data_IF_097040216965
#
_entry.id   IF_097040216965
#
_cell.length_a   1.000
_cell.length_b   1.000
_cell.length_c   1.000
_cell.angle_alpha   90.00
_cell.angle_beta   90.00
_cell.angle_gamma   90.00
#
_symmetry.space_group_name_H-M   'P 1'
#
loop_
_entity.id
_entity.type
_entity.pdbx_description
1 polymer ?
#
# COMPACT_ATOMS: atom_id res chain seq x y z
N UNK A 1 20.96 1.83 -2.36
CA UNK A 1 19.54 2.62 -1.93
C UNK A 1 19.49 4.20 -2.08
N UNK A 2 18.31 4.30 -2.85
CA UNK A 2 18.08 5.04 -3.15
C UNK A 2 18.25 6.57 -2.54
N UNK A 3 19.06 8.28 -2.76
CA UNK A 3 18.67 8.96 -2.01
C UNK A 3 16.91 9.21 -1.44
N UNK A 4 16.80 9.78 -0.46
CA UNK A 4 15.71 10.17 0.03
C UNK A 4 14.79 10.99 -1.17
N UNK A 5 15.03 11.85 -2.21
CA UNK A 5 14.95 13.09 -3.61
C UNK A 5 14.72 11.56 -4.49
N UNK A 6 15.18 10.49 -4.43
CA UNK A 6 14.92 10.14 -5.83
C UNK A 6 14.36 8.90 -5.47
N UNK A 7 13.31 8.68 -4.39
CA UNK A 7 12.02 8.15 -4.85
C UNK A 7 11.13 8.44 -5.42
N UNK A 8 10.11 7.65 -5.83
CA UNK A 8 9.02 8.19 -6.79
C UNK A 8 8.28 8.22 -5.99
N UNK A 9 7.10 8.97 -6.02
CA UNK A 9 5.46 9.22 -4.78
C UNK A 9 4.94 8.27 -4.69
N UNK A 10 4.19 8.24 -3.58
CA UNK A 10 3.26 6.87 -3.25
C UNK A 10 2.13 7.07 -4.18
N UNK A 11 1.70 7.74 -5.06
CA UNK A 11 0.57 7.98 -5.50
C UNK A 11 1.13 8.57 -7.21
N UNK A 12 0.63 8.44 -8.22
CA UNK A 12 0.73 9.36 -9.32
C UNK A 12 -0.38 9.29 -9.89
N UNK A 13 -1.41 10.58 -10.39
CA UNK A 13 -1.00 11.96 -10.11
C UNK A 13 -0.48 12.67 -8.77
N UNK A 14 0.25 13.23 -8.00
CA UNK A 14 0.45 13.49 -6.48
C UNK A 14 -0.32 13.81 -5.72
N UNK A 15 -1.68 14.69 -6.81
CA UNK A 15 -2.50 16.00 -5.96
C UNK A 15 -4.18 15.17 -6.27
N UNK A 16 -4.15 14.07 -6.65
CA UNK A 16 -5.62 13.16 -6.62
C UNK A 16 -5.22 11.95 -5.87
N UNK A 17 -6.31 11.72 -5.01
CA UNK A 17 -7.13 10.49 -4.31
C UNK A 17 -6.84 9.41 -5.39
N UNK A 18 -6.48 7.86 -5.05
CA UNK A 18 -7.03 6.87 -5.93
C UNK A 18 -8.30 6.80 -6.32
N UNK A 19 -8.80 7.63 -5.50
CA UNK A 19 -10.79 7.26 -6.12
C UNK A 19 -10.87 8.04 -7.01
N UNK A 20 -9.98 8.83 -7.61
CA UNK A 20 -10.28 9.78 -8.54
C UNK A 20 -9.69 9.37 -9.67
N UNK A 21 -9.22 7.97 -9.74
CA UNK A 21 -8.80 7.36 -10.56
C UNK A 21 -9.61 6.83 -11.61
N UNK A 22 -9.18 7.08 -13.46
CA UNK A 22 -10.22 6.54 -13.85
C UNK A 22 -9.71 4.93 -14.82
N UNK A 23 -10.37 4.07 -15.09
CA UNK A 23 -9.89 3.28 -15.70
C UNK A 23 -10.29 2.00 -15.04
N UNK A 24 -9.53 0.69 -15.12
CA UNK A 24 -9.81 -0.47 -14.14
C UNK A 24 -8.55 -0.57 -13.43
N UNK A 25 -8.41 -1.16 -12.37
CA UNK A 25 -7.11 -1.60 -11.14
C UNK A 25 -6.29 -2.96 -11.86
N UNK A 26 -5.12 -2.90 -11.87
CA UNK A 26 -4.39 -4.32 -12.38
C UNK A 26 -3.29 -4.04 -10.49
N UNK A 27 -2.85 -5.27 -10.90
CA UNK A 27 -2.08 -5.72 -9.55
C UNK A 27 -0.46 -5.86 -10.51
N UNK A 28 0.45 -5.47 -10.93
CA UNK A 28 1.89 -5.65 -11.41
C UNK A 28 2.54 -6.37 -10.24
N UNK A 29 2.58 -7.76 -10.57
CA UNK A 29 3.30 -8.37 -9.70
C UNK A 29 5.03 -7.56 -10.36
N UNK A 30 6.07 -7.30 -9.78
CA UNK A 30 7.35 -6.62 -10.63
C UNK A 30 8.10 -7.44 -10.84
N UNK A 31 9.16 -7.52 -11.52
CA UNK A 31 11.03 -7.77 -11.15
C UNK A 31 11.62 -8.07 -9.98
N UNK A 32 12.09 -8.95 -9.39
CA UNK A 32 12.99 -7.76 -8.41
C UNK A 32 13.39 -6.76 -8.04
N UNK A 33 12.87 -6.10 -7.03
CA UNK A 33 12.73 -4.59 -6.94
C UNK A 33 12.69 -3.82 -7.43
N UNK A 34 11.81 -4.02 -8.64
CA UNK A 34 11.83 -2.90 -9.73
C UNK A 34 10.31 -1.88 -9.59
N UNK A 35 9.78 -2.20 -8.40
CA UNK A 35 8.95 -1.62 -7.77
C UNK A 35 8.61 -0.32 -7.97
N UNK A 36 9.70 0.47 -7.71
CA UNK A 36 10.19 1.99 -7.70
C UNK A 36 10.49 2.71 -8.72
N UNK A 37 11.04 1.93 -9.63
CA UNK A 37 11.68 1.69 -11.47
C UNK A 37 10.43 1.78 -11.90
N UNK A 38 9.44 0.62 -11.61
CA UNK A 38 8.06 0.83 -12.71
C UNK A 38 7.55 2.25 -12.17
N UNK A 39 7.42 2.57 -11.04
CA UNK A 39 6.59 4.03 -10.79
C UNK A 39 7.09 5.35 -12.15
N UNK A 40 8.48 4.76 -11.58
CA UNK A 40 9.07 6.25 -12.50
C UNK A 40 9.18 6.20 -13.78
N UNK A 41 8.94 4.87 -14.57
CA UNK A 41 8.79 4.48 -15.97
C UNK A 41 7.30 5.03 -16.00
N UNK A 42 6.29 4.86 -15.13
CA UNK A 42 4.87 4.92 -14.82
C UNK A 42 4.77 6.81 -15.11
N UNK A 43 5.37 7.46 -14.32
CA UNK A 43 5.09 8.62 -14.29
C UNK A 43 5.58 9.24 -15.40
N UNK A 44 6.72 9.07 -16.51
CA UNK A 44 7.16 9.29 -17.64
C UNK A 44 6.14 9.04 -18.55
N UNK A 45 5.12 8.01 -18.74
CA UNK A 45 4.36 7.86 -19.13
C UNK A 45 2.79 7.88 -18.96
N UNK A 46 2.77 9.20 -17.80
CA UNK A 46 1.09 10.01 -17.12
C UNK A 46 0.74 8.79 -17.03
N UNK A 47 1.08 7.65 -16.62
CA UNK A 47 0.45 6.66 -16.44
C UNK A 47 -0.32 6.31 -14.58
N UNK A 48 -1.38 6.75 -14.47
CA UNK A 48 -1.90 6.42 -13.01
C UNK A 48 -1.25 5.02 -12.00
N UNK A 49 -0.89 5.18 -10.61
CA UNK A 49 -0.56 4.22 -10.01
C UNK A 49 -0.71 4.44 -8.51
N UNK A 50 -0.90 3.52 -7.62
CA UNK A 50 -0.67 3.76 -6.09
C UNK A 50 0.42 2.58 -5.63
N UNK A 51 1.75 2.78 -5.35
CA UNK A 51 2.74 2.48 -4.65
C UNK A 51 2.98 2.50 -2.83
N UNK A 52 2.44 1.87 -2.29
CA UNK A 52 1.99 2.03 -0.82
C UNK A 52 3.65 1.89 -0.22
N UNK A 53 4.73 3.09 0.31
CA UNK A 53 5.77 2.66 0.69
C UNK A 53 5.44 3.15 2.31
N UNK A 54 6.69 2.83 3.20
CA UNK A 54 6.78 3.20 4.27
C UNK A 54 8.14 3.33 5.03
N UNK A 55 8.30 4.26 5.82
CA UNK A 55 9.65 4.35 6.06
C UNK A 55 10.47 2.91 6.91
N UNK A 56 11.69 2.88 6.80
CA UNK A 56 12.41 1.68 7.79
C UNK A 56 13.87 2.21 7.98
N UNK A 57 13.71 1.79 9.44
CA UNK A 57 15.28 2.50 10.13
C UNK A 57 16.06 1.30 10.36
N UNK A 58 16.81 1.13 10.15
CA UNK A 58 17.96 0.37 10.74
C UNK A 58 19.25 0.75 11.16
N UNK A 59 19.97 0.07 11.81
CA UNK A 59 20.89 0.44 12.66
C UNK A 59 21.88 0.03 12.22
N UNK A 60 23.06 0.33 11.72
CA UNK A 60 24.24 0.01 11.19
C UNK A 60 25.54 0.33 11.40
N UNK A 61 26.10 -0.39 12.06
CA UNK A 61 27.22 0.27 13.15
C UNK A 61 26.52 1.48 13.78
N UNK A 62 27.12 2.11 14.23
CA UNK A 62 26.97 3.65 14.88
C UNK A 62 26.06 4.91 13.91
N UNK A 63 24.99 3.90 12.98
CA UNK A 63 24.43 4.91 11.90
C UNK A 63 23.36 4.83 11.59
N UNK A 64 22.02 5.32 12.16
CA UNK A 64 21.02 5.27 11.13
C UNK A 64 20.55 5.12 9.72
N UNK A 65 19.96 4.39 9.44
CA UNK A 65 20.06 4.31 7.73
C UNK A 65 17.94 4.05 7.71
N UNK A 66 17.63 5.55 7.13
CA UNK A 66 16.63 5.61 6.93
C UNK A 66 16.64 4.92 5.39
N UNK A 67 15.15 4.16 4.77
CA UNK A 67 15.06 3.58 3.64
C UNK A 67 13.53 4.08 3.67
N UNK A 68 12.74 4.18 2.37
CA UNK A 68 11.41 4.13 1.74
C UNK A 68 11.06 2.64 1.01
N UNK A 69 10.14 2.03 1.54
CA UNK A 69 10.33 0.59 1.23
C UNK A 69 9.03 0.18 0.91
N UNK A 70 8.54 -0.32 -0.03
CA UNK A 70 6.89 -1.21 -0.43
C UNK A 70 6.47 -1.42 0.47
N UNK A 71 5.30 -1.50 1.02
CA UNK A 71 4.71 -1.68 2.08
C UNK A 71 4.40 -3.79 1.82
N UNK A 72 4.06 -3.62 0.33
CA UNK A 72 3.76 -4.64 -0.52
C UNK A 72 5.14 -5.27 -1.18
N UNK A 73 6.12 -5.75 -0.89
CA UNK A 73 7.41 -6.43 -1.78
C UNK A 73 7.05 -6.77 -3.10
N UNK A 74 7.85 -6.45 -4.21
CA UNK A 74 7.28 -7.07 -5.77
C UNK A 74 5.75 -6.36 -6.18
N UNK A 75 4.78 -5.65 -5.51
CA UNK A 75 3.92 -5.44 -6.17
C UNK A 75 3.72 -3.68 -6.26
N UNK A 76 3.06 -3.11 -7.22
CA UNK A 76 2.38 -2.13 -7.45
C UNK A 76 1.07 -1.78 -8.41
N UNK A 77 0.13 -1.22 -7.69
CA UNK A 77 -0.94 -0.92 -8.08
C UNK A 77 -1.11 0.15 -8.88
N UNK A 78 -2.33 -0.45 -10.33
CA UNK A 78 -1.77 0.09 -11.58
C UNK A 78 -3.12 0.52 -12.09
N UNK A 79 -3.47 1.88 -12.00
CA UNK A 79 -5.36 2.24 -12.75
C UNK A 79 -5.01 2.80 -14.25
N UNK A 80 -5.82 2.18 -14.65
CA UNK A 80 -5.92 2.57 -16.43
C UNK A 80 -6.39 1.66 -17.58
N UNK A 81 -6.13 2.00 -18.56
CA UNK A 81 -7.48 1.12 -19.79
C UNK A 81 -6.37 0.17 -20.33
N UNK A 82 -6.79 -0.95 -21.53
CA UNK A 82 -5.97 -1.68 -22.00
C UNK A 82 -4.65 -1.19 -22.72
N UNK A 83 -4.86 0.19 -23.00
CA UNK A 83 -3.92 0.46 -24.23
C UNK A 83 -2.39 0.18 -22.95
N UNK A 84 -2.90 1.39 -21.96
CA UNK A 84 -1.93 1.58 -21.01
C UNK A 84 -1.13 0.44 -19.76
N UNK A 85 -2.03 -0.82 -19.82
CA UNK A 85 -1.81 -2.18 -19.59
C UNK A 85 -0.69 -2.84 -20.90
N UNK A 86 -0.87 -2.41 -21.79
CA UNK A 86 -0.13 -3.18 -22.97
C UNK A 86 1.32 -2.24 -22.69
N UNK A 87 1.15 -1.20 -22.05
CA UNK A 87 2.81 -0.64 -22.04
C UNK A 87 3.42 -0.79 -20.77
N UNK A 88 2.62 -1.53 -19.41
CA UNK A 88 2.96 -1.82 -18.34
C UNK A 88 4.21 -3.06 -18.98
N UNK A 89 3.58 -4.00 -19.75
CA UNK A 89 4.76 -4.82 -20.19
C UNK A 89 6.32 -4.71 -20.73
N UNK A 90 6.09 -3.45 -21.96
CA UNK A 90 7.03 -2.51 -23.04
C UNK A 90 8.11 -2.60 -21.37
N UNK A 91 7.83 -2.04 -20.34
CA UNK A 91 8.99 -1.41 -19.54
C UNK A 91 9.94 -2.70 -19.07
N UNK A 92 9.63 -3.83 -19.64
CA UNK A 92 10.53 -5.21 -19.08
C UNK A 92 10.47 -5.05 -17.78
N UNK A 93 10.01 -4.31 -16.47
CA UNK A 93 10.00 -4.48 -15.16
C UNK A 93 8.85 -5.66 -14.68
N UNK A 94 7.73 -5.80 -15.22
CA UNK A 94 6.69 -6.76 -14.82
C UNK A 94 7.12 -8.40 -15.22
N UNK A 95 7.46 -8.80 -14.35
CA UNK A 95 6.99 -10.33 -14.28
C UNK A 95 5.58 -10.69 -14.31
N UNK A 96 4.52 -10.76 -14.00
CA UNK A 96 3.37 -10.52 -14.37
C UNK A 96 2.38 -9.78 -13.70
N UNK A 97 1.25 -9.42 -14.73
CA UNK A 97 -0.30 -8.49 -14.42
C UNK A 97 -1.44 -9.69 -13.98
N UNK A 98 -1.68 -9.33 -12.50
CA UNK A 98 -2.52 -10.03 -12.09
C UNK A 98 -3.88 -9.19 -12.10
N UNK A 99 -4.99 -9.65 -12.59
CA UNK A 99 -6.57 -9.41 -13.01
C UNK A 99 -6.94 -8.85 -11.82
N UNK A 100 -7.76 -8.11 -11.30
CA UNK A 100 -8.47 -7.55 -10.25
C UNK A 100 -9.83 -7.99 -10.41
N UNK A 101 -10.77 -9.14 -9.97
CA UNK A 101 -12.21 -9.71 -10.58
C UNK A 101 -13.21 -8.75 -9.40
N UNK A 102 -12.64 -8.19 -8.28
CA UNK A 102 -12.89 -7.22 -7.68
C UNK A 102 -12.59 -6.17 -7.46
N UNK A 103 -13.18 -4.96 -8.30
CA UNK A 103 -12.43 -4.13 -8.28
C UNK A 103 -12.64 -2.87 -7.12
N UNK A 104 -14.46 -3.04 -6.88
CA UNK A 104 -14.60 -2.28 -5.66
C UNK A 104 -14.06 -2.83 -4.32
N UNK A 105 -14.16 -3.80 -4.17
CA UNK A 105 -13.74 -4.43 -3.41
C UNK A 105 -11.78 -4.11 -2.49
N UNK A 106 -10.93 -4.17 -3.67
CA UNK A 106 -9.48 -3.81 -4.11
C UNK A 106 -9.55 -2.41 -3.69
N UNK A 107 -10.66 -1.58 -4.47
CA UNK A 107 -10.67 0.28 -4.00
C UNK A 107 -10.56 0.21 -2.68
N UNK A 108 -11.28 -0.27 -2.04
CA UNK A 108 -12.13 0.13 -0.65
C UNK A 108 -10.64 -0.16 0.54
N UNK A 109 -9.98 -1.86 -0.04
CA UNK A 109 -9.00 -2.00 0.55
C UNK A 109 -7.88 -1.10 0.49
N UNK A 110 -7.25 -0.73 -0.64
CA UNK A 110 -6.11 0.36 -0.80
C UNK A 110 -6.52 1.61 -0.69
N UNK A 111 -7.73 2.40 -0.39
CA UNK A 111 -8.52 3.46 0.21
C UNK A 111 -8.30 3.79 1.84
N UNK A 112 -8.16 2.53 2.35
CA UNK A 112 -7.55 2.25 3.83
C UNK A 112 -6.45 2.41 4.01
N UNK A 113 -5.44 2.15 2.82
CA UNK A 113 -4.39 2.05 3.49
C UNK A 113 -3.40 3.90 2.69
N UNK A 114 -4.36 4.18 1.63
CA UNK A 114 -3.72 5.20 1.61
C UNK A 114 -4.37 6.45 2.58
N UNK A 115 -5.68 6.30 3.26
CA UNK A 115 -6.20 7.36 4.20
C UNK A 115 -5.02 7.09 5.48
N UNK A 116 -4.64 5.94 5.66
CA UNK A 116 -3.20 5.75 7.37
C UNK A 116 -2.36 6.37 6.53
N UNK A 117 -1.35 6.42 5.58
CA UNK A 117 -0.56 6.96 4.78
C UNK A 117 -0.58 8.44 4.72
N UNK A 118 -1.96 9.10 4.36
CA UNK A 118 -1.74 10.34 4.36
C UNK A 118 -2.01 10.82 5.74
N UNK A 119 -2.55 9.97 6.76
CA UNK A 119 -2.67 10.22 8.36
C UNK A 119 -1.20 10.43 9.03
N UNK A 120 -0.20 10.13 8.36
CA UNK A 120 1.63 9.80 8.76
C UNK A 120 1.37 8.83 9.69
N UNK A 121 0.96 7.84 9.91
CA UNK A 121 0.68 6.02 10.17
C UNK A 121 2.03 5.43 10.03
N UNK A 122 2.77 4.88 10.79
CA UNK A 122 4.22 4.33 10.61
C UNK A 122 3.05 2.76 10.06
N UNK A 123 2.99 2.32 9.05
CA UNK A 123 2.31 1.34 8.82
C UNK A 123 3.79 0.18 8.53
N UNK A 124 3.67 -0.98 8.87
CA UNK A 124 4.34 -1.77 8.52
C UNK A 124 3.90 -2.93 7.98
N UNK A 125 4.68 -3.98 6.78
CA UNK A 125 4.18 -5.07 6.60
C UNK A 125 4.00 -6.30 7.66
N UNK A 126 2.98 -6.43 7.48
CA UNK A 126 2.16 -7.67 8.54
C UNK A 126 1.59 -8.93 8.10
N UNK A 127 1.78 -10.00 8.49
CA UNK A 127 0.76 -11.18 8.16
C UNK A 127 -0.54 -10.78 7.27
N UNK A 128 -0.98 -11.59 6.53
CA UNK A 128 -2.15 -11.85 6.51
C UNK A 128 -2.94 -12.54 7.12
N UNK A 129 -4.32 -11.79 7.69
CA UNK A 129 -5.31 -12.79 8.64
C UNK A 129 -6.30 -12.88 8.71
N UNK A 130 -6.33 -14.47 8.76
CA UNK A 130 -7.72 -15.21 8.21
C UNK A 130 -8.97 -14.96 9.06
N UNK A 131 -8.45 -14.80 10.70
CA UNK A 131 -9.50 -14.83 11.41
C UNK A 131 -9.08 -13.69 12.60
N UNK A 132 -9.99 -13.10 13.04
CA UNK A 132 -9.44 -11.81 14.11
C UNK A 132 -10.75 -10.82 14.14
N UNK A 133 -10.95 -10.10 15.21
CA UNK A 133 -12.21 -9.35 15.43
C UNK A 133 -12.07 -7.71 14.56
N UNK A 134 -13.27 -8.08 13.48
CA UNK A 134 -13.14 -6.73 12.35
C UNK A 134 -13.48 -5.33 13.69
N UNK A 135 -12.64 -4.53 13.58
CA UNK A 135 -12.71 -3.25 14.75
C UNK A 135 -13.27 -1.98 13.29
N UNK A 136 -13.57 -1.10 13.78
CA UNK A 136 -13.59 0.87 13.13
C UNK A 136 -13.13 1.55 14.20
N UNK A 137 -12.19 2.18 13.37
CA UNK A 137 -11.25 3.34 14.05
C UNK A 137 -12.58 4.51 14.40
N UNK A 138 -12.63 5.04 16.19
CA UNK A 138 -14.05 6.22 16.16
C UNK A 138 -13.53 7.04 17.02
N UNK A 139 -11.75 7.17 16.54
CA UNK A 139 -11.39 8.44 17.01
C UNK A 139 -9.85 8.62 16.42
N UNK A 140 -9.12 9.74 16.41
CA UNK A 140 -7.93 10.01 16.05
C UNK A 140 -7.66 10.18 14.30
N UNK A 141 -6.64 9.98 14.02
CA UNK A 141 -5.95 10.63 12.58
C UNK A 141 -6.79 9.41 11.79
N UNK A 142 -7.06 8.22 12.13
CA UNK A 142 -7.38 7.02 12.17
C UNK A 142 -9.01 6.41 11.54
N UNK A 143 -9.52 7.96 12.13
CA UNK A 143 -10.95 7.78 12.27
C UNK A 143 -11.74 6.99 11.06
N UNK A 144 -12.56 5.93 11.36
CA UNK A 144 -13.22 5.84 10.30
C UNK A 144 -12.71 4.31 9.71
N UNK A 145 -10.99 4.05 9.71
CA UNK A 145 -10.10 2.96 9.43
C UNK A 145 -11.40 1.67 9.85
N UNK A 146 -11.38 0.17 8.83
CA UNK A 146 -11.68 -1.14 9.12
C UNK A 146 -10.74 -1.53 8.88
N UNK A 147 -10.36 -3.29 9.80
CA UNK A 147 -9.68 -3.82 10.13
C UNK A 147 -9.38 -4.99 11.05
N UNK A 148 -8.86 -5.57 11.07
CA UNK A 148 -8.78 -6.69 12.00
C UNK A 148 -7.97 -6.44 13.12
N UNK A 149 -8.33 -6.64 14.31
CA UNK A 149 -7.30 -5.88 15.22
C UNK A 149 -6.83 -7.38 16.00
N UNK A 150 -5.42 -7.17 15.94
CA UNK A 150 -5.14 -8.57 16.32
C UNK A 150 -3.97 -7.87 18.03
N UNK A 151 -3.61 -8.56 18.53
CA UNK A 151 -2.74 -8.39 20.16
C UNK A 151 -1.37 -9.05 19.64
N UNK A 152 -0.47 -8.32 19.73
CA UNK A 152 1.22 -9.04 19.59
C UNK A 152 1.74 -8.18 20.25
N UNK A 153 2.52 -9.10 21.40
CA UNK A 153 3.32 -8.49 22.34
C UNK A 153 3.34 -7.65 23.29
N UNK A 154 1.84 -7.71 23.21
CA UNK A 154 1.25 -6.76 24.26
C UNK A 154 1.23 -5.40 23.43
N UNK A 155 0.73 -5.26 22.29
CA UNK A 155 0.45 -4.06 21.63
C UNK A 155 -0.57 -4.09 21.00
N UNK A 156 -1.56 -3.73 21.06
CA UNK A 156 -2.69 -3.90 20.04
C UNK A 156 -2.29 -3.46 18.69
N UNK A 157 -2.98 -3.79 17.60
CA UNK A 157 -2.89 -3.16 16.17
C UNK A 157 -4.09 -3.72 15.20
N UNK A 158 -4.18 -2.42 14.41
CA UNK A 158 -4.87 -2.44 13.18
C UNK A 158 -4.25 -2.79 12.41
N UNK A 159 -4.87 -3.96 11.46
CA UNK A 159 -4.37 -4.95 10.27
C UNK A 159 -5.29 -4.56 9.47
N UNK A 160 -4.64 -3.88 8.32
CA UNK A 160 -5.12 -3.49 6.87
C UNK A 160 -4.96 -4.55 5.85
N UNK A 161 -5.91 -5.30 5.07
CA UNK A 161 -5.75 -5.97 4.28
C UNK A 161 -5.52 -6.05 3.07
N UNK A 162 -5.31 -6.28 2.04
CA UNK A 162 -5.10 -6.61 0.61
C UNK A 162 -5.38 -8.14 0.46
N UNK A 163 -6.82 -8.41 0.55
CA UNK A 163 -6.93 -9.59 0.29
C UNK A 163 -6.64 -10.67 -1.01
N UNK A 164 -6.43 -10.14 -2.61
CA UNK A 164 -6.35 -11.05 -3.42
C UNK A 164 -4.85 -11.12 -3.44
N UNK A 165 -3.96 -10.26 -2.76
CA UNK A 165 -2.58 -10.74 -2.53
C UNK A 165 -1.97 -11.67 -1.19
N UNK A 166 -3.20 -11.69 -0.33
CA UNK A 166 -2.69 -12.25 0.94
C UNK A 166 -1.93 -11.65 1.62
N UNK A 167 -1.97 -10.28 1.53
CA UNK A 167 -0.85 -9.10 2.17
C UNK A 167 -1.32 -8.75 3.41
N UNK A 168 -0.96 -7.76 4.12
CA UNK A 168 -1.33 -6.71 5.27
C UNK A 168 -0.47 -5.71 5.53
N UNK A 169 -0.77 -4.84 6.02
CA UNK A 169 -0.26 -3.36 6.47
C UNK A 169 -0.63 -3.70 8.26
N UNK A 170 -0.14 -3.13 8.45
CA UNK A 170 -0.59 -2.69 10.18
C UNK A 170 -0.02 -1.65 10.86
N UNK A 171 -0.87 -0.66 11.81
CA UNK A 171 -0.28 0.27 12.16
C UNK A 171 -0.89 0.10 13.96
N UNK A 172 0.12 0.15 15.16
CA UNK A 172 -0.40 0.33 16.47
C UNK A 172 -1.55 0.88 16.53
N UNK A 173 -2.43 0.64 17.63
CA UNK A 173 -3.81 1.12 17.55
C UNK A 173 -4.15 1.11 19.26
N UNK A 174 -4.82 2.23 19.93
CA UNK A 174 -5.30 2.56 21.68
C UNK A 174 -6.85 1.20 21.79
N UNK A 175 -6.77 0.78 22.22
CA UNK A 175 -8.02 -0.37 22.28
C UNK A 175 -9.28 0.40 22.21
N UNK A 176 -9.37 2.06 23.56
CA UNK A 176 -9.85 2.68 23.97
C UNK A 176 -10.52 3.69 22.50
N UNK A 177 -9.63 3.28 21.09
CA UNK A 177 -9.98 4.06 19.92
C UNK A 177 -11.25 3.36 18.90
N UNK A 178 -11.08 1.95 19.34
CA UNK A 178 -11.72 1.51 18.10
C UNK A 178 -13.50 0.15 19.34
N UNK A 179 -14.14 0.28 18.02
CA UNK A 179 -15.44 -0.59 18.44
C UNK A 179 -15.14 -1.53 17.48
N UNK A 180 -15.54 -2.59 17.77
CA UNK A 180 -15.32 -4.24 17.04
C UNK A 180 -17.34 -3.70 16.06
N UNK A 181 -16.66 -3.95 14.90
CA UNK A 181 -18.02 -4.25 13.48
C UNK A 181 -18.10 -6.18 13.61
N UNK A 182 -19.46 -5.95 12.98
CA UNK A 182 -20.09 -7.34 12.79
C UNK A 182 -19.47 -7.52 10.88
#
# INVERSE_FOLDING_TARGET
>A
LLKVSENPPIIWPESESISGFQGEWWVAHTKSRNEKALAHDLIRKNMCYFLPMSWKVRRKSRRKIKSLLPLFGGYLFFCGNEDERSELWRTDRVANLIEVKDQEKLLKELLQIEQALRAGAPLIPDKYIKTGQKCRVMAGPLLGLQGVVVKTRGTMRLVLQVDMLGQAASVEIDIDMIEVVD
#
